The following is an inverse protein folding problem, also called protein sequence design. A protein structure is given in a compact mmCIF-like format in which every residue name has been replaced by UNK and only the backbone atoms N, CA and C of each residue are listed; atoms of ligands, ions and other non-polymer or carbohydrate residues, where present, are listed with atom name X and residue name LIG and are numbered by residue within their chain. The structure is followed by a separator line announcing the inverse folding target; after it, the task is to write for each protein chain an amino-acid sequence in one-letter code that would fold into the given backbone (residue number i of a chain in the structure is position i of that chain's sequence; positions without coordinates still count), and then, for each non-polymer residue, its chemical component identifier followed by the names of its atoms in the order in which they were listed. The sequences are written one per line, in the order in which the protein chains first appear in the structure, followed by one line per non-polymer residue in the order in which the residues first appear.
data_IF_267497795560
#
_entry.id   IF_267497795560
#
_cell.length_a   1.000
_cell.length_b   1.000
_cell.length_c   1.000
_cell.angle_alpha   90.00
_cell.angle_beta   90.00
_cell.angle_gamma   90.00
#
_symmetry.space_group_name_H-M   'P 1'
#
loop_
_entity.id
_entity.type
_entity.pdbx_description
1 polymer ?
#
# COMPACT_ATOMS: atom_id res chain seq x y z
N UNK A 1 13.36 -6.71 -2.98
CA UNK A 1 12.12 -6.86 -4.01
C UNK A 1 11.33 -5.47 -4.68
N UNK A 2 10.43 -5.81 -5.78
CA UNK A 2 9.76 -4.66 -6.00
C UNK A 2 9.16 -3.68 -4.85
N UNK A 3 7.48 -4.58 -4.25
CA UNK A 3 7.04 -4.45 -3.46
C UNK A 3 7.91 -3.62 -2.03
N UNK A 4 9.53 -4.28 -1.55
CA UNK A 4 9.75 -3.36 -0.98
C UNK A 4 10.59 -2.31 -1.13
N UNK A 5 10.45 -1.87 -2.17
CA UNK A 5 10.86 -0.52 -2.76
C UNK A 5 9.79 0.45 -3.12
N UNK A 6 8.62 0.13 -3.40
CA UNK A 6 7.80 0.27 -3.14
C UNK A 6 7.20 0.91 -1.78
N UNK A 7 6.96 0.00 -0.49
CA UNK A 7 7.34 0.44 0.51
C UNK A 7 7.97 1.20 1.52
N UNK A 8 9.38 1.56 0.53
CA UNK A 8 10.65 2.08 1.15
C UNK A 8 10.08 3.89 0.42
N UNK A 9 9.78 4.42 -0.37
CA UNK A 9 9.33 5.01 -1.25
C UNK A 9 8.24 5.69 -0.58
N UNK A 10 6.95 5.21 -0.47
CA UNK A 10 6.16 5.32 0.44
C UNK A 10 6.21 6.00 2.09
N UNK A 11 7.12 5.15 2.44
CA UNK A 11 7.55 5.70 4.18
C UNK A 11 8.71 7.15 4.17
N UNK A 12 9.26 6.84 2.79
CA UNK A 12 10.14 8.15 2.57
C UNK A 12 8.96 9.58 2.53
N UNK A 13 8.17 9.44 1.96
CA UNK A 13 7.63 10.16 1.72
C UNK A 13 6.20 11.02 3.14
N UNK A 14 5.90 9.90 3.46
CA UNK A 14 5.15 10.21 4.93
C UNK A 14 5.73 10.67 5.83
N UNK A 15 7.15 10.68 6.15
CA UNK A 15 8.11 11.35 6.75
C UNK A 15 8.44 12.86 6.65
N UNK A 16 7.73 13.41 5.46
CA UNK A 16 7.50 14.77 5.41
C UNK A 16 6.95 15.75 5.95
N UNK A 17 5.34 14.89 6.49
CA UNK A 17 4.25 15.18 6.75
C UNK A 17 2.91 14.57 6.70
N UNK A 18 2.91 13.47 6.70
CA UNK A 18 1.93 12.49 6.68
C UNK A 18 1.52 11.27 7.01
N UNK A 19 0.80 10.46 7.13
CA UNK A 19 0.59 8.92 7.70
C UNK A 19 0.68 8.22 6.77
N UNK A 20 1.11 7.10 7.00
CA UNK A 20 1.67 5.57 6.04
C UNK A 20 0.64 4.64 6.70
N UNK A 21 0.00 4.19 5.30
CA UNK A 21 -1.52 2.91 5.46
C UNK A 21 -0.46 2.61 4.55
N UNK A 22 -0.56 0.97 4.74
CA UNK A 22 0.19 -0.01 4.40
C UNK A 22 -0.95 -1.45 4.02
N UNK A 23 -1.23 -1.40 2.54
CA UNK A 23 -2.63 -1.97 2.01
C UNK A 23 -1.56 -3.30 1.72
N UNK A 24 -2.13 -4.74 1.91
CA UNK A 24 -1.77 -6.07 1.81
C UNK A 24 -2.52 -6.77 1.35
N UNK A 25 -2.73 -7.21 -0.16
CA UNK A 25 -3.12 -7.69 -0.87
C UNK A 25 -3.03 -9.39 -0.31
N UNK A 26 -3.88 -9.88 0.00
CA UNK A 26 -3.53 -11.56 0.84
C UNK A 26 -5.09 -12.60 0.25
N UNK A 27 -4.40 -13.87 -0.16
CA UNK A 27 -5.57 -14.67 -0.44
C UNK A 27 -6.41 -14.94 0.81
N UNK A 28 -5.28 -14.91 2.00
CA UNK A 28 -6.07 -15.66 3.36
C UNK A 28 -5.61 -14.80 4.47
N UNK A 29 -5.74 -15.19 5.97
CA UNK A 29 -5.32 -14.01 6.80
C UNK A 29 -4.30 -14.51 7.29
N UNK A 30 -3.29 -16.10 6.94
CA UNK A 30 -2.01 -16.38 7.24
C UNK A 30 -1.42 -15.51 6.54
N UNK A 31 -1.53 -15.83 5.22
CA UNK A 31 -0.42 -14.93 4.61
C UNK A 31 -0.69 -13.49 4.42
N UNK A 32 -1.96 -12.76 5.10
CA UNK A 32 -2.12 -11.35 5.25
C UNK A 32 -0.98 -11.08 6.72
N UNK A 33 -0.90 -11.90 7.89
CA UNK A 33 -0.18 -11.76 8.63
C UNK A 33 0.93 -12.26 8.87
N UNK A 34 1.83 -12.92 7.93
CA UNK A 34 3.14 -13.30 7.67
C UNK A 34 3.57 -11.56 6.54
N UNK A 35 2.76 -11.19 5.93
CA UNK A 35 3.17 -10.10 4.89
C UNK A 35 3.16 -8.43 5.73
N UNK A 36 2.42 -8.68 7.13
CA UNK A 36 2.02 -7.21 7.74
C UNK A 36 3.21 -7.67 9.05
N UNK A 37 3.40 -8.58 9.30
CA UNK A 37 4.58 -8.52 10.50
C UNK A 37 6.09 -8.47 9.85
N UNK A 38 6.22 -8.99 7.91
CA UNK A 38 7.29 -8.37 7.51
C UNK A 38 7.45 -7.05 7.17
N UNK A 39 6.22 -6.29 6.79
CA UNK A 39 5.95 -4.53 6.77
C UNK A 39 6.57 -3.91 7.74
N UNK A 40 6.25 -4.58 8.95
CA UNK A 40 5.88 -3.91 10.17
C UNK A 40 7.64 -3.97 11.07
N UNK A 41 8.08 -5.19 10.64
CA UNK A 41 9.84 -5.63 11.23
C UNK A 41 10.34 -4.14 10.39
N UNK A 42 10.33 -4.25 8.94
CA UNK A 42 11.13 -3.49 8.24
C UNK A 42 10.72 -1.88 8.55
N UNK A 43 9.30 -1.71 8.72
CA UNK A 43 9.19 0.21 8.78
C UNK A 43 9.61 0.49 10.37
N UNK A 44 9.49 -0.72 11.30
CA UNK A 44 9.48 0.02 12.71
C UNK A 44 11.46 -0.19 13.14
N UNK A 45 12.14 -0.96 12.16
CA UNK A 45 13.34 -1.14 12.33
C UNK A 45 14.26 0.72 11.85
N UNK A 46 13.33 1.32 11.38
CA UNK A 46 13.41 2.68 10.89
C UNK A 46 12.59 3.57 11.98
N UNK A 47 11.77 3.53 13.10
CA UNK A 47 10.48 4.26 13.48
C UNK A 47 9.61 4.76 12.94
N UNK A 48 9.09 4.13 11.86
CA UNK A 48 7.90 4.61 11.24
C UNK A 48 6.83 3.53 11.52
N UNK A 49 5.80 4.41 11.68
CA UNK A 49 4.52 4.49 12.45
C UNK A 49 3.61 4.11 11.14
N UNK A 50 2.79 3.15 11.14
CA UNK A 50 2.28 2.52 9.71
C UNK A 50 0.67 1.88 10.20
N UNK A 51 -0.24 2.17 9.27
CA UNK A 51 -1.81 1.24 9.81
C UNK A 51 -1.56 0.40 8.39
N UNK A 52 -1.90 -0.40 9.01
CA UNK A 52 -1.71 -1.38 8.13
C UNK A 52 -3.37 -2.41 7.71
N UNK A 53 -3.26 -2.19 6.74
CA UNK A 53 -4.88 -2.99 6.42
C UNK A 53 -4.53 -4.02 5.28
N UNK A 54 -5.84 -5.18 5.68
CA UNK A 54 -5.71 -6.77 4.87
C UNK A 54 -6.58 -6.25 3.61
N UNK A 55 -6.35 -6.82 2.15
CA UNK A 55 -7.60 -6.76 1.06
C UNK A 55 -8.05 -8.35 0.67
N UNK A 56 -8.84 -8.44 1.34
CA UNK A 56 -9.40 -9.88 1.16
C UNK A 56 -9.68 -9.74 -0.53
N UNK A 57 -8.49 -10.84 -1.16
CA UNK A 57 -9.11 -10.94 -2.75
C UNK A 57 -8.98 -10.06 -3.81
N UNK A 58 -8.16 -9.04 -3.57
CA UNK A 58 -7.65 -8.49 -4.90
C UNK A 58 -8.64 -7.78 -5.49
N UNK A 59 -9.77 -7.21 -5.19
CA UNK A 59 -11.07 -6.49 -5.32
C UNK A 59 -10.50 -5.00 -5.42
N UNK A 60 -10.28 -4.47 -6.64
CA UNK A 60 -9.51 -2.83 -7.39
C UNK A 60 -10.99 -2.00 -6.66
N UNK A 61 -12.12 -2.29 -6.49
CA UNK A 61 -13.51 -1.66 -6.18
C UNK A 61 -13.31 -1.37 -4.58
N UNK A 62 -12.97 -2.51 -3.55
CA UNK A 62 -12.61 -1.94 -2.52
C UNK A 62 -11.28 -1.03 -1.98
N UNK A 63 -10.90 -0.98 -3.10
CA UNK A 63 -8.92 0.19 -2.89
C UNK A 63 -9.40 1.13 -2.92
N UNK A 64 -10.20 1.24 -4.30
CA UNK A 64 -10.39 2.35 -5.47
C UNK A 64 -11.80 3.39 -3.74
N UNK A 65 -12.42 2.21 -3.23
CA UNK A 65 -13.55 3.08 -2.31
C UNK A 65 -12.56 3.10 -0.44
N UNK A 66 -11.75 2.64 -0.50
CA UNK A 66 -10.99 3.47 0.60
C UNK A 66 -10.22 4.40 0.16
N UNK A 67 -9.50 4.52 -0.79
CA UNK A 67 -8.64 5.50 -1.30
C UNK A 67 -9.76 7.10 -1.88
N UNK A 68 -10.82 6.50 -2.05
CA UNK A 68 -11.89 7.86 -2.53
C UNK A 68 -12.71 8.56 -0.80
N UNK A 69 -12.59 7.48 0.11
CA UNK A 69 -12.82 8.11 1.62
C UNK A 69 -12.04 9.32 1.99
N UNK A 70 -10.47 8.99 1.49
CA UNK A 70 -8.90 9.88 2.44
C UNK A 70 -8.83 11.27 1.32
N UNK A 71 -9.39 10.61 0.51
CA UNK A 71 -9.37 12.89 -0.92
C UNK A 71 -7.72 13.20 -1.09
N UNK A 72 -7.20 12.87 -0.65
CA UNK A 72 -5.59 13.49 -0.61
C UNK A 72 -4.35 12.99 -0.37
N UNK A 73 -4.61 11.15 0.00
CA UNK A 73 -3.84 10.59 -0.38
C UNK A 73 -2.73 9.88 -1.50
N UNK A 74 -1.62 9.96 -1.69
CA UNK A 74 -0.60 9.44 -2.49
C UNK A 74 -0.95 8.00 -2.75
N UNK A 75 -0.67 7.13 -3.57
CA UNK A 75 -1.01 5.60 -3.77
C UNK A 75 0.44 4.92 -4.43
N UNK A 76 1.04 4.48 -3.62
CA UNK A 76 2.57 3.85 -3.94
C UNK A 76 2.62 2.28 -4.22
N UNK A 77 2.69 1.85 -5.51
CA UNK A 77 2.84 0.53 -6.24
C UNK A 77 3.71 -0.09 -6.38
N UNK A 78 4.04 -1.10 -6.98
CA UNK A 78 5.10 -1.84 -7.85
C UNK A 78 4.22 -1.83 -9.19
N UNK A 79 5.15 -0.96 -10.16
CA UNK A 79 4.88 -0.89 -11.76
C UNK A 79 3.78 -2.15 -12.14
N UNK A 80 4.81 -3.37 -11.69
CA UNK A 80 4.27 -4.94 -12.21
C UNK A 80 3.11 -5.45 -11.54
N UNK A 81 2.70 -4.65 -10.39
CA UNK A 81 1.27 -5.11 -9.51
C UNK A 81 0.15 -5.30 -10.47
N UNK A 82 -0.27 -6.30 -10.50
CA UNK A 82 -1.47 -7.01 -11.45
C UNK A 82 -2.72 -5.77 -11.32
N UNK A 83 -3.01 -5.23 -10.16
CA UNK A 83 -3.84 -4.72 -9.32
C UNK A 83 -3.71 -3.03 -10.13
N UNK A 84 -2.55 -2.34 -10.56
CA UNK A 84 -2.34 -1.12 -11.09
C UNK A 84 -3.34 -1.29 -12.14
N UNK A 85 -3.63 -1.47 -13.35
CA UNK A 85 -4.16 -1.05 -14.22
C UNK A 85 -5.94 -0.93 -14.34
N UNK A 86 -7.00 -1.66 -13.13
CA UNK A 86 -7.78 -1.54 -12.79
C UNK A 86 -7.93 0.11 -12.25
N UNK A 87 -7.04 -0.16 -10.78
CA UNK A 87 -6.61 1.24 -10.21
C UNK A 87 -6.65 2.32 -10.58
N UNK A 88 -6.11 2.52 -12.20
CA UNK A 88 -5.47 3.45 -12.62
C UNK A 88 -6.93 3.88 -13.25
N UNK A 89 -7.99 2.97 -13.48
CA UNK A 89 -9.20 3.18 -14.02
C UNK A 89 -10.10 3.74 -13.26
N UNK A 90 -10.36 3.55 -11.45
CA UNK A 90 -11.05 3.48 -10.84
C UNK A 90 -10.49 4.65 -9.39
N UNK A 91 -9.44 5.20 -9.21
CA UNK A 91 -8.85 6.24 -8.58
C UNK A 91 -8.84 7.49 -9.24
N UNK A 92 -9.25 8.74 -7.68
CA UNK A 92 -9.22 9.81 -8.54
C UNK A 92 -7.81 10.31 -7.79
N UNK A 93 -7.20 9.56 -7.16
CA UNK A 93 -5.93 10.18 -6.55
C UNK A 93 -4.60 9.89 -7.43
N UNK A 94 -3.41 10.39 -6.75
CA UNK A 94 -2.10 10.08 -7.31
C UNK A 94 -1.70 8.88 -7.51
N UNK A 95 -0.81 8.33 -8.55
CA UNK A 95 -0.65 7.07 -7.83
C UNK A 95 0.94 7.43 -8.49
N UNK A 96 2.01 6.82 -7.63
CA UNK A 96 3.27 6.58 -8.11
C UNK A 96 3.63 5.13 -8.03
N UNK A 97 4.24 4.58 -9.56
CA UNK A 97 4.69 3.48 -9.43
C UNK A 97 6.28 3.30 -9.33
N UNK A 98 6.53 2.25 -8.45
CA UNK A 98 8.18 2.01 -8.89
C UNK A 98 8.39 0.66 -9.53
N UNK A 99 9.54 0.69 -9.98
CA UNK A 99 10.24 -0.42 -10.25
C UNK A 99 11.63 -0.46 -10.25
#
# INVERSE_FOLDING_TARGET
PAAERALWVAARLARDGGGLSVLIPAPDGATGQRLEDQARRLLSARGIAAHYRWLDSANAGELAGLMRHDGDGLLVADADNLLVPPLLEEMDCPLLLVR
#
